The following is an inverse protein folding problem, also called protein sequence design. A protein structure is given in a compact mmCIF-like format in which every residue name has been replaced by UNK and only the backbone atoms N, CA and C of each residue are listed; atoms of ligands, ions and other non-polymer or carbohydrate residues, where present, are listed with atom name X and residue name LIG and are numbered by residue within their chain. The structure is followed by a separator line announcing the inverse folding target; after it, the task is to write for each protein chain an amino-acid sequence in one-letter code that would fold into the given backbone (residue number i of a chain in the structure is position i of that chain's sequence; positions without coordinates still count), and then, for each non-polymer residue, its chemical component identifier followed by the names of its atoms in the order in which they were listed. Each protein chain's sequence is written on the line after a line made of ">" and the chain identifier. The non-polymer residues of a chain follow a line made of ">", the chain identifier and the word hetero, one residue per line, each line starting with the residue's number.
data_IF_899296552254
#
_entry.id   IF_899296552254
#
_cell.length_a   1.000
_cell.length_b   1.000
_cell.length_c   1.000
_cell.angle_alpha   90.00
_cell.angle_beta   90.00
_cell.angle_gamma   90.00
#
_symmetry.space_group_name_H-M   'P 1'
#
loop_
_entity.id
_entity.type
_entity.pdbx_description
1 polymer ?
#
# COMPACT_ATOMS: atom_id res chain seq x y z
N UNK A 1 13.60 10.86 45.48
CA UNK A 1 14.97 11.29 45.93
C UNK A 1 15.75 9.91 46.51
N UNK A 2 16.54 9.15 45.26
CA UNK A 2 17.79 8.13 45.78
C UNK A 2 18.44 8.25 44.68
N UNK A 3 19.90 9.13 44.98
CA UNK A 3 20.46 9.12 43.60
C UNK A 3 21.90 8.49 44.11
N UNK A 4 22.86 8.04 43.58
CA UNK A 4 24.36 7.83 43.00
C UNK A 4 24.67 6.60 42.13
N UNK A 5 24.91 6.92 40.94
CA UNK A 5 25.87 6.70 40.45
C UNK A 5 26.95 5.88 39.45
N UNK A 6 27.22 5.67 38.69
CA UNK A 6 27.71 4.83 38.04
C UNK A 6 27.58 4.69 36.72
N UNK A 7 28.11 6.43 36.38
CA UNK A 7 28.97 6.63 35.11
C UNK A 7 30.41 6.71 34.91
N UNK A 8 30.93 5.60 34.13
CA UNK A 8 31.97 5.77 33.42
C UNK A 8 31.94 4.75 32.25
N UNK A 9 32.22 4.77 31.06
CA UNK A 9 33.39 4.23 30.18
C UNK A 9 32.43 3.17 29.21
N UNK A 10 32.11 3.64 28.28
CA UNK A 10 31.69 2.89 26.78
C UNK A 10 33.19 2.22 26.32
N UNK A 11 33.13 1.15 25.55
CA UNK A 11 33.53 0.82 24.43
C UNK A 11 32.22 0.75 23.20
N UNK A 12 31.95 1.65 22.24
CA UNK A 12 31.50 2.10 21.05
C UNK A 12 31.96 0.68 20.61
N UNK A 13 31.51 -0.47 20.64
CA UNK A 13 31.94 -1.80 19.31
C UNK A 13 30.72 -1.21 18.13
N UNK A 14 31.62 -0.69 17.61
CA UNK A 14 30.82 -0.43 15.57
C UNK A 14 30.74 -1.14 15.05
N UNK A 15 29.91 -2.34 15.48
CA UNK A 15 28.89 -3.49 14.32
C UNK A 15 28.55 -2.53 13.11
N UNK A 16 29.47 -2.37 12.33
CA UNK A 16 28.54 -2.16 10.81
C UNK A 16 28.49 -2.98 10.57
N UNK A 17 26.95 -3.73 10.57
CA UNK A 17 26.17 -4.24 9.94
C UNK A 17 26.47 -4.01 8.29
N UNK A 18 27.20 -4.94 7.60
CA UNK A 18 27.51 -4.71 6.01
C UNK A 18 26.07 -4.52 5.00
N UNK A 19 26.04 -2.61 4.77
CA UNK A 19 25.36 -2.79 3.66
C UNK A 19 25.48 -3.51 2.66
N UNK A 20 25.61 -4.56 2.14
CA UNK A 20 25.84 -5.16 1.33
C UNK A 20 24.70 -5.98 0.68
N UNK A 21 23.55 -5.97 1.04
CA UNK A 21 22.62 -6.55 0.63
C UNK A 21 21.27 -5.32 -0.38
N UNK A 22 21.56 -4.11 -0.44
CA UNK A 22 21.12 -3.44 -1.25
C UNK A 22 21.37 -2.81 -2.70
N UNK A 23 22.54 -2.82 -2.91
CA UNK A 23 23.50 -2.57 -3.90
C UNK A 23 23.18 -3.95 -4.90
N UNK A 24 23.84 -5.56 -4.63
CA UNK A 24 23.42 -6.42 -5.43
C UNK A 24 21.96 -6.36 -5.69
N UNK A 25 20.69 -6.51 -5.11
CA UNK A 25 19.56 -6.45 -5.58
C UNK A 25 19.50 -5.16 -6.63
N UNK A 26 19.37 -4.04 -6.60
CA UNK A 26 20.10 -2.83 -7.34
C UNK A 26 20.35 -3.44 -8.94
N UNK A 27 22.02 -3.93 -9.01
CA UNK A 27 22.92 -4.74 -9.83
C UNK A 27 22.41 -5.56 -10.68
N UNK A 28 21.48 -6.45 -9.85
CA UNK A 28 20.92 -7.37 -10.84
C UNK A 28 19.26 -6.95 -11.37
N UNK A 29 18.61 -6.14 -10.88
CA UNK A 29 17.59 -5.39 -11.75
C UNK A 29 17.97 -4.19 -12.70
N UNK A 30 19.08 -3.89 -13.09
CA UNK A 30 19.81 -3.22 -14.25
C UNK A 30 20.11 -4.07 -15.04
N UNK A 31 20.80 -5.28 -14.36
CA UNK A 31 21.14 -6.18 -15.36
C UNK A 31 20.27 -7.08 -16.11
N UNK A 32 19.11 -7.55 -14.90
CA UNK A 32 17.62 -7.93 -16.02
C UNK A 32 17.12 -6.78 -17.12
N UNK A 33 17.26 -5.74 -16.36
CA UNK A 33 16.30 -5.02 -17.48
C UNK A 33 17.53 -4.70 -18.75
N UNK A 34 18.74 -4.26 -18.59
CA UNK A 34 19.23 -4.01 -19.96
C UNK A 34 19.40 -5.59 -20.70
N UNK A 35 19.38 -6.63 -20.31
CA UNK A 35 19.87 -7.93 -21.04
C UNK A 35 18.79 -8.43 -21.98
N UNK A 36 17.89 -8.35 -21.41
CA UNK A 36 16.15 -8.62 -22.29
C UNK A 36 15.64 -8.21 -23.06
N UNK A 37 15.94 -7.83 -24.75
CA UNK A 37 15.07 -6.89 -25.24
C UNK A 37 13.68 -7.70 -25.51
N UNK A 38 12.59 -6.34 -25.48
CA UNK A 38 11.20 -6.71 -25.94
C UNK A 38 10.54 -6.87 -24.82
N UNK A 39 9.22 -7.89 -24.68
CA UNK A 39 8.41 -8.39 -24.28
C UNK A 39 8.76 -8.41 -22.06
N UNK A 40 9.92 -9.09 -22.30
CA UNK A 40 10.86 -9.51 -20.70
C UNK A 40 10.77 -7.89 -20.08
N UNK A 41 11.87 -6.41 -21.01
CA UNK A 41 11.79 -5.63 -20.58
C UNK A 41 11.08 -4.93 -19.90
N UNK A 42 9.72 -5.00 -20.18
CA UNK A 42 8.54 -4.02 -19.50
C UNK A 42 8.52 -5.39 -18.58
N UNK A 43 7.83 -6.55 -18.19
CA UNK A 43 8.15 -7.42 -17.29
C UNK A 43 9.11 -6.85 -16.03
N UNK A 44 10.35 -6.71 -16.37
CA UNK A 44 11.73 -6.66 -15.80
C UNK A 44 11.34 -4.61 -15.03
N UNK A 45 10.78 -4.13 -16.28
CA UNK A 45 10.54 -2.99 -15.12
C UNK A 45 9.19 -2.87 -14.30
N UNK A 46 8.47 -3.28 -14.88
CA UNK A 46 7.05 -3.35 -13.61
C UNK A 46 7.65 -4.40 -12.36
N UNK A 47 8.13 -5.19 -12.45
CA UNK A 47 9.19 -6.01 -11.56
C UNK A 47 10.13 -5.13 -10.52
N UNK A 48 10.84 -4.24 -11.29
CA UNK A 48 11.72 -3.28 -10.55
C UNK A 48 10.65 -2.22 -9.63
N UNK A 49 9.62 -1.75 -10.27
CA UNK A 49 8.57 -0.88 -9.97
C UNK A 49 8.16 -1.47 -8.71
N UNK A 50 7.57 -2.45 -8.68
CA UNK A 50 7.02 -2.98 -7.49
C UNK A 50 8.11 -3.77 -6.21
N UNK A 51 9.17 -4.19 -6.84
CA UNK A 51 10.21 -4.09 -5.60
C UNK A 51 10.57 -2.72 -5.03
N UNK A 52 10.50 -1.52 -5.93
CA UNK A 52 11.11 -1.13 -5.44
C UNK A 52 10.15 0.02 -4.43
N UNK A 53 8.98 -0.12 -4.75
CA UNK A 53 7.66 0.19 -4.22
C UNK A 53 7.60 -0.91 -2.71
N UNK A 54 7.74 -2.13 -2.66
CA UNK A 54 7.52 -2.42 -1.41
C UNK A 54 8.68 -2.40 -0.64
N UNK A 55 10.18 -1.95 -1.65
CA UNK A 55 11.07 -1.58 -0.41
C UNK A 55 11.09 -0.04 0.22
N UNK A 56 10.27 0.84 -0.86
CA UNK A 56 9.82 2.30 -0.44
C UNK A 56 9.07 1.62 1.45
N UNK A 57 8.69 0.93 1.06
CA UNK A 57 7.33 0.41 2.53
C UNK A 57 6.58 1.66 2.69
N UNK A 58 5.66 2.42 1.64
CA UNK A 58 4.98 3.14 1.91
C UNK A 58 4.10 3.45 3.14
N UNK A 59 3.54 2.75 3.50
CA UNK A 59 2.64 2.89 4.85
C UNK A 59 3.86 3.42 5.98
N UNK A 60 4.67 3.26 5.98
CA UNK A 60 5.94 4.00 6.91
C UNK A 60 5.59 5.39 6.77
N UNK A 61 5.68 5.64 5.38
CA UNK A 61 6.34 7.07 4.79
C UNK A 61 4.69 7.98 5.22
N UNK A 62 3.96 7.37 5.18
CA UNK A 62 2.37 7.86 6.01
C UNK A 62 2.15 8.13 7.27
N UNK A 63 2.93 7.02 8.07
CA UNK A 63 3.01 7.26 9.38
C UNK A 63 4.05 8.20 10.33
N UNK A 64 5.15 8.01 9.84
CA UNK A 64 6.39 9.04 9.99
C UNK A 64 6.47 10.47 9.56
N UNK A 65 5.47 10.60 8.44
CA UNK A 65 6.15 11.76 7.98
C UNK A 65 5.05 13.00 8.77
N UNK A 66 3.65 12.20 9.05
CA UNK A 66 2.55 13.21 10.02
C UNK A 66 3.53 13.23 11.26
N UNK A 67 4.34 11.96 11.96
CA UNK A 67 4.64 11.75 13.16
C UNK A 67 6.07 12.89 13.38
N UNK A 68 6.98 12.75 11.92
CA UNK A 68 8.15 13.96 11.74
C UNK A 68 7.03 15.30 12.25
N UNK A 69 5.91 15.80 11.61
CA UNK A 69 5.59 17.32 11.00
C UNK A 69 4.99 17.49 12.70
N UNK A 70 4.33 16.41 13.30
CA UNK A 70 3.95 16.21 14.72
C UNK A 70 5.37 16.88 15.90
N UNK A 71 6.73 16.87 15.38
CA UNK A 71 7.69 17.34 16.32
C UNK A 71 8.39 15.34 17.22
N UNK A 72 8.23 14.80 16.54
CA UNK A 72 8.85 13.37 16.96
C UNK A 72 9.91 13.26 16.22
N UNK A 73 11.34 12.80 17.15
CA UNK A 73 12.52 12.33 16.41
C UNK A 73 12.26 11.85 15.15
N UNK A 74 12.82 11.83 13.83
CA UNK A 74 12.42 10.75 12.76
C UNK A 74 13.89 11.24 12.10
N UNK A 75 14.05 9.85 11.74
CA UNK A 75 15.30 9.86 10.57
C UNK A 75 15.50 10.05 9.01
N UNK A 76 15.77 11.16 9.34
CA UNK A 76 15.01 12.03 7.52
C UNK A 76 16.34 10.89 6.41
N UNK A 77 16.79 10.31 6.87
CA UNK A 77 18.20 9.96 5.99
C UNK A 77 17.23 8.49 5.17
N UNK A 78 16.45 7.80 6.11
CA UNK A 78 15.22 6.43 5.93
C UNK A 78 14.43 7.03 5.31
N UNK A 79 13.74 8.14 5.90
CA UNK A 79 12.57 8.72 5.12
C UNK A 79 12.78 9.29 3.58
N UNK A 80 14.35 9.96 3.78
CA UNK A 80 14.89 10.35 2.17
C UNK A 80 14.84 8.51 1.14
N UNK A 81 15.72 8.34 2.00
CA UNK A 81 15.51 6.53 1.40
C UNK A 81 14.34 5.80 0.59
N UNK A 82 13.45 6.30 0.89
CA UNK A 82 12.16 5.57 1.14
C UNK A 82 11.47 6.31 0.23
N UNK A 83 11.00 7.50 0.37
CA UNK A 83 11.04 8.41 -0.86
C UNK A 83 11.64 8.82 -2.11
N UNK A 84 13.32 8.23 -2.43
CA UNK A 84 13.54 8.41 -3.41
C UNK A 84 13.25 6.70 -4.20
N UNK A 85 12.81 5.37 -3.03
CA UNK A 85 12.86 4.62 -3.26
C UNK A 85 11.23 4.38 -4.42
N UNK A 86 9.78 5.11 -3.87
CA UNK A 86 8.97 5.20 -4.20
C UNK A 86 9.45 6.09 -5.54
N UNK A 87 9.89 7.11 -6.00
CA UNK A 87 10.13 7.79 -7.20
C UNK A 87 10.64 6.62 -7.77
N UNK A 88 11.60 6.26 -7.72
CA UNK A 88 12.33 5.45 -8.52
C UNK A 88 11.18 4.13 -9.11
N UNK A 89 10.67 3.66 -8.34
CA UNK A 89 9.38 2.63 -8.40
C UNK A 89 8.34 3.17 -9.41
N UNK A 90 7.78 4.71 -9.13
CA UNK A 90 7.18 4.81 -9.82
C UNK A 90 7.33 5.58 -11.13
N UNK A 91 8.66 5.85 -11.62
CA UNK A 91 9.38 6.01 -12.83
C UNK A 91 10.11 4.56 -13.74
N UNK A 92 9.93 3.50 -13.21
CA UNK A 92 10.21 2.40 -13.57
C UNK A 92 8.89 2.11 -14.26
N UNK A 93 7.88 2.21 -13.19
CA UNK A 93 6.26 2.11 -13.91
C UNK A 93 5.71 2.95 -15.08
N UNK A 94 6.37 4.46 -15.04
CA UNK A 94 6.41 5.33 -16.38
C UNK A 94 7.36 4.99 -17.37
N UNK A 95 8.33 4.04 -17.30
CA UNK A 95 8.73 4.05 -18.28
C UNK A 95 8.21 2.31 -18.54
N UNK A 96 7.73 1.25 -18.10
CA UNK A 96 7.24 0.08 -18.79
C UNK A 96 6.10 0.68 -19.50
N UNK A 97 5.57 1.80 -18.94
CA UNK A 97 4.47 1.93 -20.41
C UNK A 97 4.91 3.19 -21.10
N UNK A 98 4.95 3.55 -21.20
CA UNK A 98 6.38 3.93 -22.59
C UNK A 98 6.41 3.44 -23.42
N UNK A 99 7.17 2.24 -22.85
CA UNK A 99 7.75 0.84 -23.86
C UNK A 99 6.86 0.21 -24.36
N UNK A 100 5.31 0.27 -23.92
CA UNK A 100 4.13 -0.53 -24.31
C UNK A 100 3.11 0.07 -25.46
N UNK A 101 2.76 -0.66 -26.03
CA UNK A 101 2.62 -0.21 -27.54
C UNK A 101 1.49 0.48 -27.20
N UNK A 102 1.49 2.07 -27.78
CA UNK A 102 0.05 2.59 -27.64
C UNK A 102 -0.97 2.24 -28.64
N UNK A 103 -2.06 1.76 -28.12
CA UNK A 103 -3.01 1.11 -28.93
C UNK A 103 -4.15 2.55 -29.16
N UNK A 104 -4.91 2.69 -29.95
CA UNK A 104 -5.34 3.98 -31.00
C UNK A 104 -6.65 4.37 -29.51
N UNK A 105 -7.44 5.45 -30.17
CA UNK A 105 -8.44 6.03 -29.32
C UNK A 105 -9.70 5.12 -29.48
N UNK A 106 -10.09 4.93 -28.06
CA UNK A 106 -11.65 4.16 -28.23
C UNK A 106 -12.26 4.78 -27.69
N UNK A 107 -13.96 4.62 -28.75
CA UNK A 107 -14.71 5.10 -28.27
C UNK A 107 -15.25 5.02 -26.55
N UNK A 108 -15.64 6.08 -25.72
CA UNK A 108 -16.21 6.51 -24.49
C UNK A 108 -17.37 5.92 -24.27
N UNK A 109 -17.20 4.76 -23.76
CA UNK A 109 -18.29 3.64 -23.22
C UNK A 109 -18.05 3.11 -21.94
N UNK A 110 -19.11 3.11 -20.93
CA UNK A 110 -18.53 2.71 -19.33
C UNK A 110 -18.48 0.97 -19.79
N UNK A 111 -17.51 0.23 -18.95
CA UNK A 111 -17.40 -1.17 -19.01
C UNK A 111 -17.70 -1.25 -18.33
N UNK A 112 -18.57 -2.81 -17.83
CA UNK A 112 -19.11 -3.42 -17.00
C UNK A 112 -17.98 -3.72 -16.68
N UNK A 113 -17.80 -3.66 -15.28
CA UNK A 113 -16.79 -4.66 -14.48
C UNK A 113 -17.13 -6.02 -14.70
N UNK A 114 -16.55 -7.02 -13.89
CA UNK A 114 -17.10 -8.64 -13.40
C UNK A 114 -17.47 -8.28 -11.90
N UNK A 115 -18.92 -9.34 -11.89
CA UNK A 115 -19.43 -9.85 -10.28
C UNK A 115 -18.32 -9.66 -9.17
N UNK A 116 -17.43 -10.84 -10.11
CA UNK A 116 -16.43 -11.03 -8.61
C UNK A 116 -15.51 -9.77 -8.32
N UNK A 117 -15.34 -8.85 -9.14
CA UNK A 117 -14.32 -7.77 -8.85
C UNK A 117 -15.01 -6.61 -8.37
N UNK A 118 -16.59 -6.63 -8.56
CA UNK A 118 -17.39 -5.85 -7.55
C UNK A 118 -17.51 -6.49 -6.47
N UNK A 119 -17.85 -7.91 -6.08
CA UNK A 119 -17.66 -8.24 -4.84
C UNK A 119 -16.64 -7.38 -3.87
N UNK A 120 -15.71 -8.02 -4.54
CA UNK A 120 -13.60 -7.71 -3.86
C UNK A 120 -14.03 -5.87 -3.25
N UNK A 121 -14.48 -5.02 -4.23
CA UNK A 121 -14.27 -3.91 -4.08
C UNK A 121 -15.68 -3.40 -3.07
N UNK A 122 -16.27 -4.65 -2.61
CA UNK A 122 -17.80 -4.32 -1.19
C UNK A 122 -16.74 -4.80 -0.24
N UNK A 123 -15.75 -6.05 -0.52
CA UNK A 123 -14.70 -6.10 0.83
C UNK A 123 -13.90 -4.99 0.95
N UNK A 124 -13.52 -4.28 0.18
CA UNK A 124 -12.13 -3.36 0.25
C UNK A 124 -12.73 -2.10 1.10
N UNK A 125 -14.38 -2.09 0.77
CA UNK A 125 -14.69 -1.04 1.58
C UNK A 125 -15.34 -1.68 3.03
N UNK A 126 -15.47 -2.57 3.02
CA UNK A 126 -16.05 -3.08 4.47
C UNK A 126 -14.86 -3.79 5.54
N UNK A 127 -13.26 -4.36 4.83
CA UNK A 127 -12.54 -4.68 5.85
C UNK A 127 -11.94 -2.99 6.43
N UNK A 128 -11.65 -2.11 5.34
CA UNK A 128 -11.38 -0.38 6.69
C UNK A 128 -12.21 0.18 7.30
N UNK A 129 -13.67 -0.16 6.63
CA UNK A 129 -14.81 -0.07 7.94
C UNK A 129 -14.58 -0.65 9.26
N UNK A 130 -15.25 -2.22 9.05
CA UNK A 130 -14.97 -2.91 10.29
C UNK A 130 -13.80 -3.51 10.85
N UNK A 131 -12.84 -3.89 9.89
CA UNK A 131 -11.59 -4.13 10.40
C UNK A 131 -10.74 -3.14 10.92
N UNK A 132 -11.23 -1.91 10.78
CA UNK A 132 -10.02 -0.57 11.34
C UNK A 132 -11.06 0.32 12.18
N UNK A 133 -11.62 0.80 11.21
CA UNK A 133 -12.32 2.55 11.78
C UNK A 133 -13.19 2.17 12.75
N UNK A 134 -13.86 1.32 12.53
CA UNK A 134 -14.76 0.59 14.13
C UNK A 134 -13.84 0.07 15.54
N UNK A 135 -12.70 -0.74 15.10
CA UNK A 135 -11.51 -0.93 16.78
C UNK A 135 -10.95 0.75 16.77
N UNK A 136 -10.73 1.46 15.95
CA UNK A 136 -10.22 2.43 16.68
C UNK A 136 -10.70 3.76 16.82
N UNK A 137 -11.75 3.79 16.60
CA UNK A 137 -13.03 4.35 16.77
C UNK A 137 -13.55 4.59 18.41
N UNK A 138 -14.17 2.88 18.16
CA UNK A 138 -13.97 2.67 20.20
C UNK A 138 -12.97 2.73 20.67
N UNK A 139 -11.20 2.65 20.73
CA UNK A 139 -10.31 3.20 20.60
C UNK A 139 -10.74 4.72 21.52
N UNK A 140 -10.41 5.93 20.44
CA UNK A 140 -10.28 6.97 20.35
C UNK A 140 -11.68 7.74 21.14
N UNK A 141 -13.01 6.39 21.38
CA UNK A 141 -14.15 6.87 22.52
C UNK A 141 -13.73 6.51 23.88
N UNK A 142 -12.41 5.61 24.03
CA UNK A 142 -11.67 5.46 25.05
C UNK A 142 -12.52 4.17 25.73
N UNK A 143 -12.73 3.43 24.81
CA UNK A 143 -13.52 2.28 24.91
C UNK A 143 -12.61 0.42 24.70
N UNK A 144 -11.59 -0.07 25.38
CA UNK A 144 -10.78 -0.92 25.36
C UNK A 144 -11.28 -2.33 24.69
N UNK A 145 -11.44 -2.14 23.18
CA UNK A 145 -11.87 -3.09 22.59
C UNK A 145 -10.79 -3.50 22.12
N UNK A 146 -10.57 -5.08 22.57
CA UNK A 146 -10.11 -5.95 21.95
C UNK A 146 -8.05 -5.84 22.48
N UNK A 147 -7.84 -4.89 23.35
CA UNK A 147 -6.30 -4.06 23.93
C UNK A 147 -7.08 -4.14 25.39
N UNK A 148 -5.10 -4.09 26.08
CA UNK A 148 -5.63 -3.87 27.31
C UNK A 148 -6.17 -2.43 27.82
N UNK A 149 -6.12 -2.14 28.85
CA UNK A 149 -6.76 -0.55 29.20
C UNK A 149 -4.92 -0.06 29.52
N UNK A 150 -3.88 -0.48 29.83
CA UNK A 150 -2.56 -0.09 29.69
C UNK A 150 -2.31 0.64 28.36
N UNK A 151 -2.44 -0.21 27.41
CA UNK A 151 -2.10 -0.19 26.36
C UNK A 151 -3.12 0.91 25.98
N UNK A 152 -4.33 1.16 26.11
CA UNK A 152 -5.14 2.34 25.69
C UNK A 152 -4.83 3.65 26.14
N UNK A 153 -4.62 3.69 27.70
CA UNK A 153 -3.76 5.13 28.08
C UNK A 153 -2.87 5.25 27.58
N UNK A 154 -1.85 4.38 26.31
CA UNK A 154 -0.34 4.79 25.89
C UNK A 154 -0.95 5.33 24.28
N UNK A 155 -2.11 4.88 23.88
CA UNK A 155 -2.57 5.34 22.67
C UNK A 155 -2.99 6.69 22.62
N UNK A 156 -3.91 6.92 24.23
CA UNK A 156 -4.68 8.47 24.33
C UNK A 156 -2.95 9.09 24.61
N UNK A 157 -2.12 9.10 25.27
CA UNK A 157 -0.53 9.71 25.66
C UNK A 157 -0.15 10.16 24.55
N UNK A 158 -0.10 9.65 23.52
CA UNK A 158 0.86 9.09 22.63
C UNK A 158 -0.26 10.07 20.88
N UNK A 159 -1.43 9.95 21.00
CA UNK A 159 -1.92 10.35 19.27
C UNK A 159 -2.80 11.52 20.06
N UNK A 160 -2.67 12.38 18.91
CA UNK A 160 -3.59 13.74 19.37
C UNK A 160 -4.94 13.41 19.28
N UNK A 161 -5.86 13.97 19.42
CA UNK A 161 -7.61 13.83 18.66
C UNK A 161 -7.75 13.93 17.58
N UNK A 162 -6.81 15.22 16.75
CA UNK A 162 -6.55 15.04 15.09
C UNK A 162 -6.38 13.85 14.75
N UNK A 163 -4.94 13.15 15.12
CA UNK A 163 -4.59 12.00 14.00
C UNK A 163 -5.32 10.85 14.71
N UNK A 164 -5.98 10.59 15.95
CA UNK A 164 -7.05 10.12 16.23
C UNK A 164 -8.42 9.57 15.19
N UNK A 165 -8.62 11.06 14.96
CA UNK A 165 -9.67 11.16 13.93
C UNK A 165 -9.20 10.91 12.51
N UNK A 166 -8.17 11.27 12.18
CA UNK A 166 -7.74 11.08 10.88
C UNK A 166 -7.45 9.69 10.14
N UNK A 167 -6.80 8.87 11.64
CA UNK A 167 -6.50 7.49 11.89
C UNK A 167 -8.01 6.51 11.32
N UNK A 168 -9.16 7.41 11.74
CA UNK A 168 -10.44 6.61 11.61
C UNK A 168 -10.91 6.76 10.67
N UNK A 169 -11.20 7.87 9.79
CA UNK A 169 -11.43 8.13 8.88
C UNK A 169 -10.92 7.90 7.81
N UNK A 170 -9.49 8.44 7.09
CA UNK A 170 -8.95 8.29 5.98
C UNK A 170 -9.22 6.53 5.36
N UNK A 171 -9.22 5.55 6.29
CA UNK A 171 -8.85 4.33 5.51
C UNK A 171 -10.48 3.75 5.10
N UNK A 172 -11.87 4.21 5.84
CA UNK A 172 -13.13 4.14 4.75
C UNK A 172 -12.96 4.84 3.40
N UNK A 173 -12.45 6.40 3.34
CA UNK A 173 -12.63 6.70 2.46
C UNK A 173 -11.69 6.23 1.03
N UNK A 174 -10.20 5.88 1.60
CA UNK A 174 -9.69 5.01 0.67
C UNK A 174 -10.48 3.84 0.18
N UNK A 175 -11.09 2.84 0.76
CA UNK A 175 -12.04 2.01 0.09
C UNK A 175 -12.89 3.01 -0.55
N UNK A 176 -13.93 3.64 -0.75
CA UNK A 176 -14.71 4.26 -0.95
C UNK A 176 -13.91 4.62 -2.53
N UNK A 177 -13.01 5.10 -2.56
CA UNK A 177 -12.21 5.58 -3.33
C UNK A 177 -11.90 4.41 -4.52
N UNK A 178 -11.21 2.58 -4.00
CA UNK A 178 -11.70 1.39 -5.05
C UNK A 178 -12.69 1.00 -5.00
N UNK A 179 -13.80 1.70 -4.29
CA UNK A 179 -15.49 1.08 -4.88
C UNK A 179 -15.21 2.07 -6.55
N UNK A 180 -14.79 3.34 -6.43
CA UNK A 180 -15.27 3.78 -7.49
C UNK A 180 -14.63 3.44 -8.76
N UNK A 181 -13.44 2.23 -8.63
CA UNK A 181 -13.17 1.44 -10.01
C UNK A 181 -13.61 0.87 -10.65
N UNK A 182 -14.78 0.12 -9.69
CA UNK A 182 -16.25 -0.91 -10.35
C UNK A 182 -17.44 0.12 -10.94
N UNK A 183 -16.95 1.56 -10.27
CA UNK A 183 -18.27 2.38 -10.79
C UNK A 183 -18.09 3.20 -12.10
N UNK A 184 -18.95 3.95 -12.23
CA UNK A 184 -19.03 4.79 -13.49
C UNK A 184 -17.98 5.82 -12.91
N UNK A 185 -18.40 7.07 -11.92
CA UNK A 185 -17.22 8.03 -11.47
C UNK A 185 -15.42 7.50 -11.78
N UNK A 186 -15.03 6.19 -11.63
CA UNK A 186 -13.80 6.11 -12.09
C UNK A 186 -13.34 5.67 -12.88
N UNK A 187 -14.40 5.41 -14.19
CA UNK A 187 -13.69 4.97 -15.41
C UNK A 187 -14.09 6.32 -16.55
N UNK A 188 -15.18 7.46 -15.93
CA UNK A 188 -15.63 8.75 -16.22
C UNK A 188 -15.96 9.43 -15.49
N UNK A 189 -15.09 11.25 -15.56
CA UNK A 189 -15.17 12.02 -15.27
C UNK A 189 -16.73 12.03 -14.48
N UNK A 190 -16.77 12.71 -13.60
CA UNK A 190 -18.41 13.26 -13.37
C UNK A 190 -19.12 14.34 -13.71
N UNK A 191 -20.34 14.61 -13.74
CA UNK A 191 -20.58 15.95 -14.87
C UNK A 191 -20.57 16.93 -13.94
N UNK A 192 -20.12 17.32 -12.66
CA UNK A 192 -20.01 17.84 -11.58
C UNK A 192 -18.30 18.58 -12.14
N UNK A 193 -17.50 17.98 -12.70
CA UNK A 193 -16.45 18.23 -12.64
C UNK A 193 -16.18 19.65 -13.76
N UNK A 194 -15.55 20.35 -13.36
CA UNK A 194 -15.83 21.59 -14.85
C UNK A 194 -15.03 21.04 -15.95
N UNK A 195 -13.62 20.90 -15.58
CA UNK A 195 -12.75 20.79 -16.75
C UNK A 195 -12.92 19.19 -17.38
N UNK A 196 -13.29 18.11 -16.51
CA UNK A 196 -13.09 16.92 -17.03
C UNK A 196 -14.33 16.35 -17.18
N UNK A 197 -15.23 17.10 -17.11
CA UNK A 197 -16.93 16.91 -17.54
C UNK A 197 -16.79 15.26 -18.79
N UNK A 198 -17.41 14.25 -18.25
CA UNK A 198 -17.16 13.20 -19.16
C UNK A 198 -16.31 12.68 -19.89
N UNK A 199 -15.49 13.31 -19.98
CA UNK A 199 -14.09 12.54 -20.36
C UNK A 199 -13.50 10.93 -19.63
N UNK A 200 -13.05 10.04 -20.73
CA UNK A 200 -12.84 8.68 -20.24
C UNK A 200 -11.41 9.16 -19.05
N UNK A 201 -11.67 8.32 -17.76
CA UNK A 201 -10.51 8.82 -17.15
C UNK A 201 -9.43 7.61 -17.68
N UNK A 202 -7.83 8.23 -17.66
CA UNK A 202 -7.46 7.46 -18.03
C UNK A 202 -6.95 6.51 -16.92
N UNK A 203 -6.57 4.98 -18.03
CA UNK A 203 -6.79 3.80 -17.12
C UNK A 203 -5.40 3.82 -16.05
N UNK A 204 -4.32 4.53 -16.43
CA UNK A 204 -3.15 4.43 -15.46
C UNK A 204 -2.99 5.33 -14.34
N UNK A 205 -4.26 6.50 -14.46
CA UNK A 205 -4.41 7.49 -13.16
C UNK A 205 -4.97 6.49 -11.90
N UNK A 206 -6.03 5.30 -12.82
CA UNK A 206 -6.53 4.73 -11.57
C UNK A 206 -6.00 3.17 -11.42
N UNK A 207 -5.00 2.68 -11.86
CA UNK A 207 -4.49 1.57 -11.83
C UNK A 207 -3.15 1.84 -10.80
N UNK A 208 -2.31 2.76 -11.34
CA UNK A 208 -0.85 2.74 -10.60
C UNK A 208 -1.21 3.27 -9.23
N UNK A 209 -1.80 4.02 -8.68
CA UNK A 209 -2.44 4.61 -7.81
C UNK A 209 -2.76 3.14 -6.98
N UNK A 210 -3.58 2.26 -7.52
CA UNK A 210 -4.57 1.69 -6.45
C UNK A 210 -3.76 0.16 -6.54
N UNK A 211 -2.77 0.09 -7.39
CA UNK A 211 -1.76 -1.18 -7.60
C UNK A 211 -0.92 -0.89 -6.66
N UNK A 212 -0.42 0.40 -6.52
CA UNK A 212 1.03 0.17 -5.54
C UNK A 212 -0.24 0.56 -3.94
N UNK A 213 -1.03 1.11 -3.23
CA UNK A 213 -1.37 1.19 -2.27
C UNK A 213 -2.09 -0.39 -2.25
N UNK A 214 -2.18 -1.26 -2.98
CA UNK A 214 -2.63 -2.85 -2.84
C UNK A 214 -1.38 -3.37 -2.55
N UNK A 215 -0.21 -3.47 -3.01
CA UNK A 215 1.28 -3.70 -2.75
C UNK A 215 1.80 -3.62 -1.17
N UNK A 216 1.56 -1.97 -1.18
CA UNK A 216 2.18 -1.56 0.28
C UNK A 216 1.08 -2.42 1.39
N UNK A 217 -0.26 -2.65 1.17
CA UNK A 217 -0.88 -3.28 2.08
C UNK A 217 -0.38 -4.69 2.42
N UNK A 218 -0.43 -5.71 1.04
CA UNK A 218 0.37 -6.70 0.89
C UNK A 218 1.28 -6.86 1.41
N UNK A 219 2.40 -6.49 1.29
CA UNK A 219 3.82 -6.52 2.06
C UNK A 219 3.62 -6.16 3.24
N UNK A 220 3.04 -4.95 3.81
CA UNK A 220 3.14 -4.35 5.20
C UNK A 220 2.22 -6.05 5.98
N UNK A 221 0.75 -6.16 5.79
CA UNK A 221 0.44 -7.79 6.32
C UNK A 221 1.51 -8.77 6.33
N UNK A 222 1.49 -9.16 5.16
CA UNK A 222 2.89 -10.13 5.05
C UNK A 222 3.90 -10.27 6.10
N UNK A 223 4.99 -9.14 5.68
CA UNK A 223 5.98 -8.67 7.13
C UNK A 223 5.50 -9.07 8.54
N UNK A 224 4.48 -7.74 8.96
CA UNK A 224 4.24 -7.73 9.88
C UNK A 224 3.11 -9.37 10.42
N UNK A 225 2.94 -10.03 9.75
CA UNK A 225 2.64 -11.74 10.03
C UNK A 225 3.80 -12.46 10.66
N UNK A 226 4.86 -12.09 9.91
CA UNK A 226 6.17 -12.78 9.67
C UNK A 226 6.75 -12.54 10.85
N UNK A 227 7.09 -11.24 11.12
CA UNK A 227 7.74 -10.67 12.32
C UNK A 227 7.32 -10.88 13.44
N UNK A 228 5.46 -11.08 13.77
CA UNK A 228 4.92 -11.38 14.62
C UNK A 228 5.27 -13.04 14.92
N UNK A 229 5.05 -13.63 13.98
CA UNK A 229 5.64 -15.57 13.98
C UNK A 229 7.01 -15.60 14.68
N UNK A 230 7.33 -14.57 14.28
CA UNK A 230 9.08 -14.91 14.57
C UNK A 230 8.93 -14.40 15.90
N UNK A 231 8.66 -13.11 16.66
CA UNK A 231 8.65 -12.64 17.82
C UNK A 231 8.35 -14.08 18.95
N UNK A 232 6.80 -14.40 18.75
CA UNK A 232 6.17 -15.68 19.54
C UNK A 232 6.99 -17.15 19.33
N UNK A 233 7.79 -17.63 18.29
CA UNK A 233 8.30 -18.53 18.41
C UNK A 233 10.11 -18.24 19.21
N UNK A 234 10.40 -16.80 18.82
CA UNK A 234 11.54 -16.82 19.68
C UNK A 234 11.35 -16.62 21.29
N UNK A 235 10.16 -16.27 21.75
CA UNK A 235 9.67 -16.01 23.11
C UNK A 235 9.70 -14.48 23.38
N UNK A 236 10.21 -13.84 22.57
CA UNK A 236 10.28 -12.21 22.59
C UNK A 236 8.88 -11.99 23.35
N UNK A 237 7.61 -12.39 22.45
CA UNK A 237 6.29 -12.09 23.01
C UNK A 237 5.52 -13.16 23.12
N UNK A 238 5.49 -13.25 24.58
CA UNK A 238 4.22 -14.00 24.98
C UNK A 238 2.67 -14.29 24.44
N UNK A 239 2.33 -15.71 23.92
CA UNK A 239 0.96 -16.06 23.55
C UNK A 239 0.28 -15.64 24.27
N UNK A 240 0.20 -14.74 25.57
CA UNK A 240 -0.84 -14.18 26.09
C UNK A 240 -0.79 -12.88 25.78
N UNK A 241 -0.28 -11.83 25.51
CA UNK A 241 0.21 -11.04 24.85
C UNK A 241 -0.58 -10.75 23.84
N UNK A 242 -0.71 -11.40 22.93
CA UNK A 242 -1.06 -11.50 21.23
C UNK A 242 -2.52 -12.18 21.39
N UNK A 243 -3.15 -12.79 22.48
CA UNK A 243 -4.32 -13.39 22.77
C UNK A 243 -4.89 -11.74 23.45
N UNK A 244 -4.35 -11.13 24.49
CA UNK A 244 -5.06 -10.20 25.34
C UNK A 244 -5.18 -9.02 24.13
N UNK A 245 -4.31 -8.40 23.40
CA UNK A 245 -4.23 -7.39 22.84
C UNK A 245 -4.65 -8.07 20.76
N UNK A 246 -5.71 -8.82 21.10
CA UNK A 246 -6.22 -9.54 19.71
C UNK A 246 -6.61 -8.68 18.44
N UNK A 247 -7.15 -7.55 19.02
CA UNK A 247 -7.66 -6.55 18.10
C UNK A 247 -6.69 -5.83 17.01
N UNK A 248 -5.35 -5.69 18.01
CA UNK A 248 -3.87 -5.32 17.04
C UNK A 248 -3.54 -6.33 16.08
N UNK A 249 -3.24 -7.56 16.48
CA UNK A 249 -3.09 -8.55 15.94
C UNK A 249 -4.08 -8.96 14.51
N UNK A 250 -5.31 -8.87 14.84
CA UNK A 250 -6.55 -8.93 13.66
C UNK A 250 -5.95 -7.83 12.86
N UNK A 251 -6.09 -6.58 12.74
CA UNK A 251 -5.73 -5.79 12.27
C UNK A 251 -4.55 -5.87 11.27
N UNK A 252 -3.55 -6.29 11.56
CA UNK A 252 -2.51 -6.65 10.75
C UNK A 252 -3.12 -7.97 9.33
N UNK A 253 -4.03 -8.63 9.70
CA UNK A 253 -4.74 -9.30 8.83
C UNK A 253 -5.64 -9.32 8.21
N UNK A 254 -6.14 -7.86 8.52
CA UNK A 254 -7.23 -6.84 8.21
C UNK A 254 -6.17 -6.10 6.80
N UNK A 255 -5.17 -5.70 7.17
CA UNK A 255 -4.21 -4.86 6.28
C UNK A 255 -3.86 -6.08 4.87
N UNK A 256 -3.87 -7.40 4.99
CA UNK A 256 -3.21 -8.40 4.22
C UNK A 256 -4.66 -8.23 3.17
N UNK A 257 -5.85 -8.99 4.20
CA UNK A 257 -6.76 -8.63 3.32
C UNK A 257 -7.32 -7.48 2.67
N UNK A 258 -7.40 -6.70 3.18
CA UNK A 258 -7.74 -5.41 2.09
C UNK A 258 -6.28 -5.01 0.90
N UNK A 259 -5.51 -5.21 1.38
CA UNK A 259 -4.59 -4.91 -0.15
C UNK A 259 -5.08 -6.23 -1.10
N UNK A 260 -5.23 -7.63 -0.78
CA UNK A 260 -5.48 -8.26 -1.59
C UNK A 260 -7.01 -7.71 -1.73
N UNK A 261 -7.83 -7.60 -1.32
CA UNK A 261 -9.24 -6.87 -2.15
C UNK A 261 -9.09 -5.68 -3.01
N UNK A 262 -8.13 -4.93 -2.93
CA UNK A 262 -7.54 -3.76 -3.56
C UNK A 262 -7.04 -4.19 -5.34
N UNK A 263 -5.89 -5.02 -4.67
CA UNK A 263 -5.60 -6.03 -5.86
C UNK A 263 -6.04 -7.02 -6.72
N UNK A 264 -7.04 -7.32 -6.28
CA UNK A 264 -8.25 -8.46 -6.76
C UNK A 264 -9.59 -7.05 -7.32
N UNK A 265 -9.38 -6.07 -7.17
CA UNK A 265 -10.45 -5.28 -7.71
C UNK A 265 -9.41 -4.65 -9.14
N UNK A 266 -8.49 -3.64 -8.72
CA UNK A 266 -7.70 -3.26 -9.66
C UNK A 266 -7.82 -4.22 -10.79
N UNK A 267 -7.28 -5.72 -10.86
CA UNK A 267 -7.01 -6.52 -11.87
C UNK A 267 -8.26 -6.63 -12.51
N UNK A 268 -9.37 -6.66 -11.87
CA UNK A 268 -10.84 -6.88 -12.75
C UNK A 268 -11.21 -5.67 -13.72
N UNK A 269 -10.73 -4.24 -12.90
CA UNK A 269 -10.66 -3.34 -13.34
C UNK A 269 -9.81 -3.01 -14.43
N UNK A 270 -8.78 -3.95 -14.63
CA UNK A 270 -7.77 -3.60 -15.99
C UNK A 270 -8.28 -4.81 -17.05
N UNK A 271 -9.26 -5.58 -16.44
CA UNK A 271 -9.38 -6.75 -17.46
C UNK A 271 -10.50 -5.77 -18.18
N UNK A 272 -11.82 -5.10 -17.83
CA UNK A 272 -13.04 -4.72 -17.65
C UNK A 272 -11.97 -3.34 -18.75
N UNK A 273 -10.95 -2.98 -18.41
CA UNK A 273 -10.67 -1.56 -19.55
C UNK A 273 -9.45 -2.03 -20.61
N UNK A 274 -8.62 -3.53 -20.89
CA UNK A 274 -8.35 -3.95 -21.44
C UNK A 274 -8.93 -3.58 -23.41
N UNK A 275 -7.95 -3.16 -24.00
CA UNK A 275 -8.06 -2.62 -25.34
C UNK A 275 -8.05 -4.36 -25.97
N UNK A 276 -9.41 -4.76 -26.35
CA UNK A 276 -9.96 -5.69 -27.24
C UNK A 276 -8.91 -5.35 -28.01
N UNK A 277 -8.28 -6.41 -28.53
CA UNK A 277 -7.63 -6.83 -29.98
C UNK A 277 -8.54 -6.89 -31.24
N UNK A 278 -8.80 -6.03 -31.90
CA UNK A 278 -9.56 -5.83 -33.33
C UNK A 278 -9.38 -7.36 -33.62
N UNK A 279 -10.56 -8.20 -33.74
CA UNK A 279 -10.36 -9.59 -34.93
C UNK A 279 -10.03 -8.41 -36.07
N UNK A 280 -8.75 -9.17 -36.64
CA UNK A 280 -8.71 -8.80 -37.91
C UNK A 280 -9.53 -9.35 -38.65
N UNK A 281 -10.76 -8.39 -39.29
CA UNK A 281 -11.35 -9.73 -40.18
C UNK A 281 -11.16 -10.02 -41.50
N UNK A 282 -11.05 -11.34 -41.37
CA UNK A 282 -10.66 -11.89 -42.40
C UNK A 282 -12.04 -12.15 -43.78
N UNK A 283 -11.66 -10.92 -44.51
CA UNK A 283 -12.16 -10.67 -45.48
C UNK A 283 -12.02 -11.20 -46.08
N UNK A 284 -12.95 -12.52 -46.16
CA UNK A 284 -12.54 -13.69 -47.61
C UNK A 284 -13.59 -13.00 -48.74
N UNK A 285 -12.36 -12.59 -49.55
CA UNK A 285 -13.10 -11.70 -51.09
C UNK A 285 -13.43 -12.75 -51.67
N UNK A 286 -14.70 -13.41 -51.84
CA UNK A 286 -15.36 -14.50 -52.92
C UNK A 286 -15.57 -13.92 -54.30
#
# INVERSE_FOLDING_TARGET
>A
MIHLNGMALLPQRGERLPRCGDGAALAVLVVCVVRFPGRWSVAGCWTAAALLLVLAFPLHLLFEVPAAMAGRPSDWRDLGARLALAIGGLLFAGLANARTPRRGPREAGYQLVPGWARRWAYTAVALPVFGWAVPHGLWVLGVPFGIPREQLDDIHRSLSTVTGVAITLVPPLAGLLVLGLTRRWGQQFPRWTPVLRGRPVPRLLAVIPAGVVALALVAYGVLSVVVLVGQVLSGDTPWSQVRDGWAVTATLLVFLGWGVAVGVTTIGYTLATRPTRGSVGIRRDS
#
